data_IF_679155564246
#
_entry.id   IF_679155564246
#
_cell.length_a   1.000
_cell.length_b   1.000
_cell.length_c   1.000
_cell.angle_alpha   90.00
_cell.angle_beta   90.00
_cell.angle_gamma   90.00
#
_symmetry.space_group_name_H-M   'P 1'
#
loop_
_entity.id
_entity.type
_entity.pdbx_description
1 polymer ?
#
# COMPACT_ATOMS: atom_id res chain seq x y z
N UNK A 1 2.36 8.08 24.39
CA UNK A 1 3.35 8.73 23.88
C UNK A 1 3.34 8.76 22.52
N UNK A 2 3.17 9.83 21.75
CA UNK A 2 3.25 9.73 20.35
C UNK A 2 2.30 9.19 19.47
N UNK A 3 0.75 9.95 19.17
CA UNK A 3 0.38 10.24 17.91
C UNK A 3 1.03 10.44 17.14
N UNK A 4 1.49 9.76 16.23
CA UNK A 4 2.54 10.31 15.09
C UNK A 4 2.42 9.41 13.77
N UNK A 5 1.26 8.69 13.67
CA UNK A 5 1.58 8.11 12.23
C UNK A 5 -0.17 8.67 11.00
N UNK A 6 -0.40 10.14 11.65
CA UNK A 6 -1.62 10.67 10.93
C UNK A 6 -1.41 11.96 9.57
N UNK A 7 0.01 12.18 9.63
CA UNK A 7 0.47 13.47 9.61
C UNK A 7 1.78 13.09 7.55
N UNK A 8 1.95 11.68 7.73
CA UNK A 8 2.85 11.90 6.36
C UNK A 8 1.54 11.01 5.74
N UNK A 9 1.16 11.45 4.12
CA UNK A 9 0.15 10.63 3.61
C UNK A 9 1.17 9.07 3.70
N UNK A 10 -0.28 8.03 3.43
CA UNK A 10 0.18 6.72 3.68
C UNK A 10 1.05 6.32 2.72
N UNK A 11 2.11 6.37 2.42
CA UNK A 11 3.08 5.70 1.25
C UNK A 11 3.01 4.44 1.53
N UNK A 12 2.18 3.34 2.35
CA UNK A 12 2.09 2.13 2.30
C UNK A 12 1.79 1.31 1.85
N UNK A 13 0.60 2.27 0.84
CA UNK A 13 -0.04 1.24 0.42
C UNK A 13 0.59 0.58 -1.41
N UNK A 14 0.16 -0.77 -1.60
CA UNK A 14 0.79 -1.64 -2.65
C UNK A 14 1.51 -0.69 -3.83
N UNK A 15 1.28 0.54 -4.48
CA UNK A 15 2.19 1.29 -5.42
C UNK A 15 2.80 1.90 -5.40
N UNK A 16 3.66 1.76 -3.71
CA UNK A 16 4.79 2.49 -3.23
C UNK A 16 6.13 1.43 -3.14
N UNK A 17 5.87 0.04 -3.51
CA UNK A 17 6.74 -0.89 -3.59
C UNK A 17 7.83 -0.41 -4.51
N UNK A 18 7.70 -0.31 -5.48
CA UNK A 18 8.48 0.18 -6.54
C UNK A 18 9.01 1.15 -6.33
N UNK A 19 8.85 2.50 -5.73
CA UNK A 19 9.37 3.25 -4.74
C UNK A 19 10.23 3.09 -3.96
N UNK A 20 9.87 2.37 -3.02
CA UNK A 20 10.44 1.97 -2.01
C UNK A 20 11.58 1.05 -2.45
N UNK A 21 11.28 -0.20 -2.92
CA UNK A 21 12.22 -0.81 -3.55
C UNK A 21 13.23 -0.51 -4.17
N UNK A 22 13.01 0.88 -5.53
CA UNK A 22 13.57 0.78 -6.39
C UNK A 22 13.91 2.41 -6.97
N UNK A 23 13.29 3.27 -5.96
CA UNK A 23 13.70 4.81 -6.33
C UNK A 23 13.28 4.94 -7.42
N UNK A 24 12.35 4.04 -7.83
CA UNK A 24 11.25 4.39 -9.00
C UNK A 24 10.60 4.78 -9.31
N UNK A 25 9.67 5.84 -10.29
CA UNK A 25 8.33 6.31 -10.07
C UNK A 25 7.37 5.35 -9.80
N UNK A 26 6.19 5.99 -9.20
CA UNK A 26 5.01 5.28 -8.61
C UNK A 26 4.23 5.13 -9.88
N UNK A 27 2.68 4.44 -9.80
CA UNK A 27 1.84 4.29 -10.93
C UNK A 27 0.64 5.47 -10.45
N UNK A 28 0.45 5.78 -12.06
CA UNK A 28 -1.14 6.14 -12.09
C UNK A 28 -2.18 5.44 -11.04
N UNK A 29 -3.18 5.81 -10.77
CA UNK A 29 -3.29 6.93 -10.57
C UNK A 29 -2.53 7.80 -9.60
N UNK A 30 -1.99 7.36 -8.45
CA UNK A 30 -1.71 7.63 -7.47
C UNK A 30 -0.23 8.64 -7.60
N UNK A 31 0.77 8.65 -8.99
CA UNK A 31 1.59 9.42 -8.92
C UNK A 31 1.16 10.73 -9.40
N UNK A 32 -0.12 10.75 -9.62
CA UNK A 32 -0.54 11.98 -10.09
C UNK A 32 -1.03 13.14 -9.22
N UNK A 33 -1.53 12.20 -8.17
CA UNK A 33 -2.08 12.80 -7.15
C UNK A 33 -1.54 13.93 -6.42
N UNK A 34 -2.06 14.98 -6.13
CA UNK A 34 -2.18 16.37 -5.45
C UNK A 34 -2.17 15.96 -4.14
N UNK A 35 -1.54 14.90 -3.36
CA UNK A 35 -1.37 14.50 -1.43
C UNK A 35 -1.38 15.83 -0.45
N UNK A 36 -0.59 16.92 -1.02
CA UNK A 36 -0.97 18.00 0.14
C UNK A 36 -2.63 18.50 -0.28
N UNK A 37 -3.15 19.07 -1.28
CA UNK A 37 -4.00 19.38 -1.35
C UNK A 37 -5.79 18.76 -1.32
N UNK A 38 -5.46 16.76 -1.28
CA UNK A 38 -6.16 15.70 -0.96
C UNK A 38 -5.75 14.70 -0.52
N UNK A 39 -5.49 15.16 1.57
CA UNK A 39 -4.31 13.82 2.11
C UNK A 39 -5.18 12.37 1.63
N UNK A 40 -6.87 12.78 1.57
CA UNK A 40 -7.53 11.34 1.76
C UNK A 40 -8.00 11.27 0.51
N UNK A 41 -7.42 11.17 -0.36
CA UNK A 41 -7.68 11.83 -2.24
C UNK A 41 -8.67 10.28 -2.88
N UNK A 42 -8.27 9.00 -2.04
CA UNK A 42 -8.86 8.07 -2.12
C UNK A 42 -10.13 7.45 -1.61
N UNK A 43 -10.04 8.06 -0.33
CA UNK A 43 -11.83 8.18 -0.01
C UNK A 43 -12.92 8.77 -0.99
N UNK A 44 -12.12 10.16 -1.56
CA UNK A 44 -12.98 11.10 -1.73
C UNK A 44 -13.48 10.97 -3.31
N UNK A 45 -12.06 10.16 -3.80
CA UNK A 45 -12.14 9.49 -5.08
C UNK A 45 -13.46 8.54 -5.41
N UNK A 46 -13.30 7.75 -4.63
CA UNK A 46 -13.95 6.52 -4.68
C UNK A 46 -15.24 6.61 -4.40
N UNK A 47 -16.31 7.39 -3.86
CA UNK A 47 -17.45 7.99 -4.12
C UNK A 47 -17.95 8.12 -5.61
N UNK A 48 -16.96 8.59 -6.42
CA UNK A 48 -17.16 8.68 -8.38
C UNK A 48 -17.08 7.56 -8.73
N UNK A 49 -16.00 6.27 -8.36
CA UNK A 49 -15.02 5.88 -9.13
C UNK A 49 -15.97 4.87 -9.19
N UNK A 50 -16.11 3.64 -10.83
CA UNK A 50 -16.36 2.35 -10.87
C UNK A 50 -16.09 1.18 -9.96
N UNK A 51 -16.72 0.47 -9.25
CA UNK A 51 -16.19 -0.10 -8.66
C UNK A 51 -15.12 -1.29 -9.36
N UNK A 52 -15.07 -1.49 -10.47
CA UNK A 52 -14.76 -2.41 -11.69
C UNK A 52 -13.38 -1.94 -11.81
N UNK A 53 -12.93 -0.43 -11.80
CA UNK A 53 -12.10 0.83 -11.94
C UNK A 53 -10.91 0.24 -10.59
N UNK A 54 -11.77 0.33 -9.39
CA UNK A 54 -10.87 0.29 -8.55
C UNK A 54 -10.59 -1.11 -8.05
N UNK A 55 -11.27 -2.44 -8.72
CA UNK A 55 -10.36 -3.67 -8.37
C UNK A 55 -9.11 -3.55 -9.75
N UNK A 56 -9.62 -3.36 -10.66
CA UNK A 56 -8.74 -3.37 -11.41
C UNK A 56 -7.32 -2.40 -11.38
N UNK A 57 -7.23 -1.53 -10.69
CA UNK A 57 -6.07 -0.78 -9.89
C UNK A 57 -5.76 -1.37 -8.98
N UNK A 58 -6.16 -2.12 -8.34
CA UNK A 58 -5.76 -2.87 -6.62
C UNK A 58 -5.07 -4.64 -7.55
N UNK A 59 -5.98 -4.60 -8.78
CA UNK A 59 -5.27 -6.04 -8.99
C UNK A 59 -4.01 -5.89 -10.09
N UNK A 60 -3.57 -4.89 -10.81
CA UNK A 60 -2.39 -3.94 -11.15
C UNK A 60 -1.52 -3.65 -10.36
N UNK A 61 -1.66 -3.30 -9.24
CA UNK A 61 -0.70 -3.20 -7.96
C UNK A 61 -0.31 -4.42 -7.59
N UNK A 62 -1.05 -5.01 -7.31
CA UNK A 62 -0.74 -6.56 -6.69
C UNK A 62 0.23 -6.99 -7.36
N UNK A 63 0.08 -7.23 -8.80
CA UNK A 63 0.88 -7.53 -9.78
C UNK A 63 2.03 -6.85 -9.51
N UNK A 64 2.17 -5.74 -9.85
CA UNK A 64 3.57 -5.41 -9.80
C UNK A 64 4.34 -5.32 -8.34
N UNK A 65 3.73 -5.38 -7.09
CA UNK A 65 4.41 -5.60 -6.12
C UNK A 65 4.94 -6.86 -6.37
N UNK A 66 3.92 -8.02 -6.88
CA UNK A 66 4.66 -9.23 -6.40
C UNK A 66 5.93 -9.63 -7.52
N UNK A 67 5.95 -8.36 -8.51
CA UNK A 67 6.98 -8.77 -9.80
C UNK A 67 8.12 -8.05 -8.88
N UNK A 68 7.66 -7.01 -8.19
CA UNK A 68 9.61 -6.50 -7.70
C UNK A 68 9.99 -7.50 -6.34
N UNK A 69 8.78 -7.64 -5.87
CA UNK A 69 9.43 -8.85 -4.97
C UNK A 69 10.23 -10.19 -5.18
N UNK A 70 9.46 -10.74 -6.51
CA UNK A 70 10.26 -11.49 -7.47
C UNK A 70 11.70 -10.89 -7.92
N UNK A 71 12.00 -9.43 -8.61
CA UNK A 71 12.99 -9.35 -8.88
C UNK A 71 14.07 -8.99 -7.49
N UNK A 72 13.21 -8.21 -6.38
CA UNK A 72 14.71 -8.26 -5.40
C UNK A 72 15.04 -9.46 -4.80
N UNK A 73 14.27 -10.37 -4.92
CA UNK A 73 14.81 -12.46 -4.60
C UNK A 73 15.78 -12.53 -5.61
N UNK A 74 15.31 -12.62 -6.66
CA UNK A 74 16.51 -12.85 -7.59
C UNK A 74 17.51 -11.83 -7.27
N UNK A 75 17.76 -10.56 -6.88
CA UNK A 75 18.65 -10.18 -7.22
C UNK A 75 19.94 -10.17 -5.43
N UNK A 76 18.97 -10.34 -4.60
CA UNK A 76 19.87 -10.83 -3.23
C UNK A 76 18.86 -11.63 -2.06
N UNK A 77 18.15 -12.21 -2.88
CA UNK A 77 16.88 -13.16 -1.79
C UNK A 77 16.05 -12.34 -0.88
N UNK A 78 15.91 -12.22 0.57
CA UNK A 78 15.51 -11.47 1.54
C UNK A 78 15.80 -10.69 1.92
N UNK A 79 17.12 -10.43 2.05
CA UNK A 79 18.18 -9.22 2.47
C UNK A 79 18.15 -8.15 1.48
N UNK A 80 18.08 -8.37 -0.19
CA UNK A 80 17.89 -7.11 -0.43
C UNK A 80 17.24 -6.14 0.31
N UNK A 81 18.24 -4.65 0.27
CA UNK A 81 18.10 -3.72 0.37
C UNK A 81 17.07 -2.62 -0.48
N UNK A 82 16.36 -1.64 0.51
CA UNK A 82 15.32 -0.98 -0.27
C UNK A 82 16.42 0.43 -1.03
N UNK A 83 16.12 0.83 -2.10
CA UNK A 83 16.93 2.15 -2.44
C UNK A 83 16.77 3.24 -1.65
N UNK A 84 15.28 3.62 -1.58
CA UNK A 84 15.17 4.37 -0.27
C UNK A 84 15.09 3.80 1.04
N UNK A 85 15.13 5.78 1.92
CA UNK A 85 14.94 5.54 2.93
C UNK A 85 13.24 5.46 3.30
N UNK A 86 12.80 5.03 4.26
CA UNK A 86 11.81 4.96 5.31
C UNK A 86 11.87 5.17 6.78
N UNK A 87 11.47 6.18 6.90
CA UNK A 87 11.30 6.83 8.92
C UNK A 87 13.18 6.98 9.10
N UNK A 88 13.92 6.90 8.14
CA UNK A 88 15.36 7.57 8.08
C UNK A 88 16.35 6.07 8.03
N UNK A 89 15.76 5.09 7.75
CA UNK A 89 16.38 3.91 7.34
C UNK A 89 15.87 2.61 6.09
N UNK A 90 16.99 2.52 5.92
CA UNK A 90 16.92 1.25 4.68
C UNK A 90 16.25 -0.17 4.69
N UNK A 91 14.80 -0.85 4.36
CA UNK A 91 14.72 -1.85 4.93
C UNK A 91 15.09 -2.84 3.84
N UNK A 92 15.14 -3.84 4.54
CA UNK A 92 15.23 -5.45 3.48
C UNK A 92 14.28 -6.33 3.04
N UNK A 93 14.32 -6.61 2.40
CA UNK A 93 12.63 -7.43 1.63
C UNK A 93 11.74 -8.08 2.89
N UNK A 94 12.44 -8.96 3.66
CA UNK A 94 11.89 -9.79 4.83
C UNK A 94 11.04 -8.70 5.52
N UNK A 95 11.53 -7.09 5.72
CA UNK A 95 10.82 -6.49 6.63
C UNK A 95 9.63 -5.69 5.59
N UNK A 96 10.31 -5.36 4.34
CA UNK A 96 9.03 -5.42 3.75
C UNK A 96 7.79 -6.13 3.54
N UNK A 97 8.16 -7.11 3.00
CA UNK A 97 7.02 -8.06 2.98
C UNK A 97 6.17 -8.62 4.45
N UNK A 98 6.71 -8.81 5.70
CA UNK A 98 6.06 -8.69 6.86
C UNK A 98 5.28 -7.79 7.19
N UNK A 99 5.84 -6.34 6.94
CA UNK A 99 5.37 -5.20 6.95
C UNK A 99 4.02 -4.91 5.94
N UNK A 100 4.33 -5.85 4.64
CA UNK A 100 2.93 -5.56 3.92
C UNK A 100 1.80 -6.13 4.21
N UNK A 101 2.03 -7.44 5.09
CA UNK A 101 0.84 -8.49 5.79
C UNK A 101 0.64 -8.10 6.89
N UNK A 102 1.28 -7.05 7.98
CA UNK A 102 0.81 -6.62 8.91
C UNK A 102 0.05 -5.75 8.75
N UNK A 103 0.15 -4.82 7.39
CA UNK A 103 -0.73 -4.15 6.99
C UNK A 103 -2.33 -4.54 6.66
N UNK A 104 -2.24 -4.95 5.37
CA UNK A 104 -2.89 -5.61 4.70
C UNK A 104 -4.15 -6.01 6.17
N UNK A 105 -3.43 -6.97 6.66
CA UNK A 105 -4.06 -7.66 7.54
C UNK A 105 -5.27 -6.67 8.90
N UNK A 106 -4.35 -5.70 8.70
CA UNK A 106 -5.12 -4.09 9.38
C UNK A 106 -6.12 -3.21 8.72
N UNK A 107 -6.12 -3.84 7.40
CA UNK A 107 -6.85 -3.08 6.34
C UNK A 107 -8.41 -3.90 6.35
N UNK A 108 -7.81 -5.41 5.75
CA UNK A 108 -9.24 -6.23 6.03
C UNK A 108 -10.14 -6.35 7.38
N UNK A 109 -9.26 -6.15 8.64
CA UNK A 109 -9.99 -5.83 9.63
C UNK A 109 -10.84 -4.73 9.95
N UNK A 110 -10.51 -3.96 9.42
CA UNK A 110 -11.49 -2.68 9.27
C UNK A 110 -12.60 -2.38 7.98
N UNK A 111 -12.14 -3.21 6.85
CA UNK A 111 -13.09 -3.39 6.19
C UNK A 111 -14.54 -4.41 6.22
N UNK A 112 -13.26 -5.36 7.00
CA UNK A 112 -14.57 -6.64 7.92
C UNK A 112 -16.29 -5.88 8.64
N UNK A 113 -15.46 -5.38 9.97
CA UNK A 113 -16.39 -4.15 10.37
C UNK A 113 -17.10 -3.22 9.77
N UNK A 114 -16.52 -2.86 8.40
CA UNK A 114 -17.77 -1.97 7.60
C UNK A 114 -18.71 -3.26 6.93
N UNK A 115 -18.45 -4.24 6.30
CA UNK A 115 -19.32 -5.30 6.09
C UNK A 115 -19.89 -5.64 6.94
N UNK A 116 -19.98 -5.87 7.94
CA UNK A 116 -20.57 -6.39 9.17
C UNK A 116 -21.62 -5.08 9.17
N UNK A 117 -21.29 -3.91 9.25
CA UNK A 117 -22.36 -2.90 9.34
C UNK A 117 -23.46 -2.63 8.36
N UNK A 118 -23.35 -3.36 7.11
CA UNK A 118 -23.93 -3.18 6.04
C UNK A 118 -24.84 -4.41 5.82
N UNK A 119 -23.88 -5.71 6.10
CA UNK A 119 -24.86 -6.74 5.87
C UNK A 119 -25.64 -7.14 7.21
N UNK A 120 -25.16 -7.01 8.29
CA UNK A 120 -25.45 -7.09 9.32
C UNK A 120 -24.94 -8.64 10.05
N UNK A 121 -24.26 -9.19 9.57
CA UNK A 121 -23.45 -10.59 9.08
C UNK A 121 -22.07 -10.38 9.94
N UNK A 122 -22.02 -10.97 11.29
CA UNK A 122 -21.18 -11.39 11.99
C UNK A 122 -19.76 -12.12 10.83
N UNK A 123 -18.53 -12.19 11.46
CA UNK A 123 -17.77 -12.59 10.67
C UNK A 123 -17.92 -14.38 11.04
N UNK A 124 -17.12 -15.95 10.64
CA UNK A 124 -17.41 -16.86 10.39
C UNK A 124 -18.51 -17.14 11.86
#
# INVERSE_FOLDING_TARGET
MRQLVLNEPSRTEPPAVREVLWAEDGIEPWESVNWEASPDWEFDSAIHDDPADLVENWQTSVSLARANADRACAEGGLDTRSKTTRHGETHNLRWILTHMIEEYARHNGHVDLSRESIDGLTGE
#
